data_IF_182936741154
#
_entry.id   IF_182936741154
#
_cell.length_a   1.000
_cell.length_b   1.000
_cell.length_c   1.000
_cell.angle_alpha   90.00
_cell.angle_beta   90.00
_cell.angle_gamma   90.00
#
_symmetry.space_group_name_H-M   'P 1'
#
loop_
_entity.id
_entity.type
_entity.pdbx_description
1 polymer ?
#
# COMPACT_ATOMS: atom_id res chain seq x y z
N UNK A 1 11.65 -2.30 97.54
CA UNK A 1 10.84 -1.41 97.34
C UNK A 1 10.03 -1.54 96.36
N UNK A 2 8.52 -1.95 96.33
CA UNK A 2 8.01 -2.12 94.72
C UNK A 2 8.18 -3.21 94.17
N UNK A 3 7.17 -3.40 93.16
CA UNK A 3 5.63 -3.70 93.47
C UNK A 3 4.78 -4.10 92.68
N UNK A 4 4.08 -5.53 92.74
CA UNK A 4 2.80 -5.84 92.36
C UNK A 4 2.97 -7.13 90.96
N UNK A 5 3.22 -8.54 91.11
CA UNK A 5 1.94 -9.17 90.41
C UNK A 5 1.39 -8.70 88.69
N UNK A 6 1.65 -9.85 88.10
CA UNK A 6 0.32 -10.82 87.58
C UNK A 6 0.63 -11.77 86.80
N UNK A 7 -0.08 -12.70 87.34
CA UNK A 7 -0.63 -14.28 86.59
C UNK A 7 0.21 -14.92 85.42
N UNK A 8 0.56 -16.29 85.78
CA UNK A 8 0.75 -17.28 84.88
C UNK A 8 -0.22 -18.78 85.29
N UNK A 9 -1.23 -19.07 84.63
CA UNK A 9 -1.63 -20.47 84.92
C UNK A 9 -1.72 -21.25 83.30
N UNK A 10 -1.26 -22.61 83.81
CA UNK A 10 -1.17 -23.53 82.87
C UNK A 10 -2.34 -24.63 82.48
N UNK A 11 -2.28 -24.71 81.20
CA UNK A 11 -2.89 -26.30 80.98
C UNK A 11 -1.99 -27.17 79.74
N UNK A 12 -2.02 -28.23 80.49
CA UNK A 12 -1.55 -29.37 80.21
C UNK A 12 -2.39 -29.90 79.02
N UNK A 13 -2.44 -30.68 77.89
CA UNK A 13 -2.94 -31.41 76.76
C UNK A 13 -2.32 -31.92 75.94
N UNK A 14 -1.77 -33.30 76.23
CA UNK A 14 -1.55 -34.49 75.64
C UNK A 14 -2.42 -34.76 74.48
N UNK A 15 -1.90 -35.25 73.08
CA UNK A 15 -2.41 -35.95 72.21
C UNK A 15 -1.54 -36.58 71.61
N UNK A 16 -1.81 -38.15 71.61
CA UNK A 16 -0.57 -39.00 70.55
C UNK A 16 -1.03 -39.16 69.68
N UNK A 17 -0.21 -38.68 68.52
CA UNK A 17 -0.19 -39.05 66.82
C UNK A 17 -0.08 -40.10 66.69
N UNK A 18 -0.99 -41.25 66.04
CA UNK A 18 -0.13 -42.17 65.20
C UNK A 18 0.58 -41.66 64.18
N UNK A 19 1.94 -42.26 64.04
CA UNK A 19 2.91 -42.25 63.09
C UNK A 19 2.11 -43.43 61.76
N UNK A 20 1.69 -42.56 60.97
CA UNK A 20 1.47 -43.63 59.54
C UNK A 20 2.53 -43.29 58.64
N UNK A 21 3.30 -44.51 58.07
CA UNK A 21 4.41 -44.51 57.70
C UNK A 21 3.97 -45.06 55.99
N UNK A 22 4.13 -43.77 55.11
CA UNK A 22 3.77 -43.85 54.07
C UNK A 22 5.50 -44.95 53.39
N UNK A 23 5.11 -45.64 53.27
CA UNK A 23 6.48 -46.30 52.21
C UNK A 23 6.25 -46.06 50.90
N UNK A 24 7.43 -45.08 50.79
CA UNK A 24 8.13 -44.41 49.47
C UNK A 24 8.80 -46.16 49.20
N UNK A 25 8.54 -46.53 47.81
CA UNK A 25 9.48 -47.72 47.47
C UNK A 25 10.47 -46.73 46.83
N UNK A 26 11.69 -47.28 47.17
CA UNK A 26 13.11 -47.12 46.37
C UNK A 26 12.60 -46.61 44.98
N UNK A 27 11.78 -47.38 44.21
CA UNK A 27 11.68 -46.83 42.65
C UNK A 27 10.90 -45.39 42.44
N UNK A 28 9.76 -45.33 43.24
CA UNK A 28 9.21 -43.89 43.51
C UNK A 28 10.31 -42.76 43.52
N UNK A 29 10.96 -43.11 44.83
CA UNK A 29 12.24 -41.91 44.62
C UNK A 29 13.27 -41.90 43.70
N UNK A 30 13.48 -42.91 43.25
CA UNK A 30 14.58 -43.09 42.24
C UNK A 30 13.91 -42.01 40.63
N UNK A 31 12.58 -42.31 40.64
CA UNK A 31 11.66 -41.82 39.16
C UNK A 31 11.42 -40.36 39.64
N UNK A 32 11.29 -39.64 41.13
CA UNK A 32 11.06 -38.50 41.15
C UNK A 32 12.36 -37.00 41.37
N UNK A 33 13.61 -38.34 41.88
CA UNK A 33 14.90 -37.66 41.60
C UNK A 33 15.41 -37.39 40.30
N UNK A 34 15.40 -38.33 39.36
CA UNK A 34 15.72 -38.45 37.63
C UNK A 34 14.51 -37.17 37.38
N UNK A 35 13.18 -37.52 37.55
CA UNK A 35 12.15 -36.45 36.59
C UNK A 35 12.56 -34.72 37.46
N UNK A 36 12.58 -34.68 38.78
CA UNK A 36 13.40 -33.06 39.06
C UNK A 36 14.65 -32.69 38.60
N UNK A 37 15.44 -33.45 38.83
CA UNK A 37 17.23 -32.86 38.49
C UNK A 37 17.26 -33.01 36.70
N UNK A 38 16.63 -33.87 36.42
CA UNK A 38 16.65 -33.83 34.95
C UNK A 38 15.81 -32.81 34.27
N UNK A 39 14.24 -32.50 34.82
CA UNK A 39 13.65 -31.55 34.42
C UNK A 39 14.52 -29.97 34.96
N UNK A 40 15.25 -29.50 36.21
CA UNK A 40 15.71 -28.54 36.60
C UNK A 40 17.29 -28.51 35.10
N UNK A 41 17.91 -29.72 34.86
CA UNK A 41 19.10 -29.19 33.77
C UNK A 41 17.91 -28.81 32.65
N UNK A 42 17.16 -29.52 32.24
CA UNK A 42 16.81 -29.13 31.42
C UNK A 42 15.85 -27.87 30.44
N UNK A 43 15.60 -27.29 31.92
CA UNK A 43 15.48 -25.82 31.51
C UNK A 43 16.02 -24.57 32.25
N UNK A 44 17.19 -25.24 32.49
CA UNK A 44 18.33 -24.34 32.60
C UNK A 44 19.08 -23.98 30.94
N UNK A 45 19.27 -25.64 30.38
CA UNK A 45 19.71 -25.64 29.02
C UNK A 45 19.00 -25.06 28.22
N UNK A 46 17.44 -24.86 28.22
CA UNK A 46 16.80 -24.35 27.12
C UNK A 46 16.72 -22.88 27.48
N UNK A 47 17.03 -22.40 28.91
CA UNK A 47 17.42 -20.80 29.14
C UNK A 47 18.63 -20.38 28.43
N UNK A 48 19.31 -21.07 28.74
CA UNK A 48 21.26 -21.03 28.09
C UNK A 48 20.90 -20.80 26.37
N UNK A 49 20.34 -22.03 25.57
CA UNK A 49 20.23 -21.74 24.53
C UNK A 49 19.15 -20.58 24.09
N UNK A 50 18.16 -19.90 24.91
CA UNK A 50 17.47 -18.87 24.72
C UNK A 50 18.09 -17.94 24.75
N UNK A 51 19.12 -18.17 25.85
CA UNK A 51 19.61 -16.42 25.85
C UNK A 51 21.05 -16.41 24.61
N UNK A 52 21.57 -17.32 24.44
CA UNK A 52 22.55 -17.27 23.32
C UNK A 52 21.83 -17.17 22.30
N UNK A 53 20.85 -17.44 21.51
CA UNK A 53 20.00 -17.16 20.36
C UNK A 53 19.95 -16.33 20.70
N UNK A 54 19.21 -15.12 21.74
CA UNK A 54 18.66 -13.75 21.53
C UNK A 54 19.98 -13.38 21.41
N UNK A 55 21.12 -13.32 22.22
CA UNK A 55 22.63 -12.34 21.78
C UNK A 55 22.90 -13.04 20.63
N UNK A 56 22.91 -13.96 20.10
CA UNK A 56 23.48 -14.00 18.84
C UNK A 56 22.31 -13.96 17.55
N UNK A 57 21.63 -13.33 17.92
CA UNK A 57 20.83 -12.66 17.14
C UNK A 57 21.07 -10.86 16.91
N UNK A 58 21.16 -10.59 18.19
CA UNK A 58 21.33 -8.97 18.63
C UNK A 58 22.86 -9.04 18.13
N UNK A 59 23.75 -9.96 17.88
CA UNK A 59 25.15 -9.20 17.47
C UNK A 59 25.33 -9.16 15.82
N UNK A 60 24.03 -9.17 15.19
CA UNK A 60 24.09 -9.40 13.55
C UNK A 60 23.02 -7.83 13.06
N UNK A 61 22.67 -7.09 13.78
CA UNK A 61 21.20 -6.32 13.69
C UNK A 61 22.46 -5.11 13.08
N UNK A 62 22.38 -4.61 11.85
CA UNK A 62 22.57 -3.66 10.96
C UNK A 62 22.47 -2.74 11.96
N UNK A 63 23.39 -1.22 12.20
CA UNK A 63 22.63 -0.61 12.84
C UNK A 63 22.90 1.33 12.09
N UNK A 64 21.97 1.81 11.01
CA UNK A 64 22.49 3.04 10.73
C UNK A 64 22.71 4.42 11.34
N UNK A 65 23.10 4.89 11.25
CA UNK A 65 24.06 5.96 12.11
C UNK A 65 23.98 7.26 10.57
N UNK A 66 23.66 8.55 11.09
CA UNK A 66 24.15 9.46 10.47
C UNK A 66 25.61 10.46 10.28
N UNK A 67 25.79 11.57 9.65
CA UNK A 67 27.30 11.92 9.72
C UNK A 67 27.61 11.86 10.82
N UNK A 68 26.72 12.52 12.16
CA UNK A 68 27.18 12.77 13.63
C UNK A 68 27.16 11.74 14.76
N UNK A 69 27.08 10.73 14.11
CA UNK A 69 26.56 8.86 14.91
C UNK A 69 25.50 9.28 15.46
N UNK A 70 24.87 10.16 15.64
CA UNK A 70 23.11 10.28 15.61
C UNK A 70 22.81 8.44 15.01
N UNK A 71 22.27 7.59 15.60
CA UNK A 71 21.14 6.27 15.57
C UNK A 71 19.89 6.69 14.86
N UNK A 72 19.92 6.28 13.80
CA UNK A 72 18.61 6.13 12.73
C UNK A 72 17.71 5.11 13.39
N UNK A 73 18.23 3.96 13.46
CA UNK A 73 17.58 2.97 13.81
C UNK A 73 18.01 1.65 13.40
N UNK A 74 17.00 0.40 13.88
CA UNK A 74 17.81 -1.24 13.02
C UNK A 74 17.55 -0.93 11.75
N UNK A 75 18.63 -1.51 11.08
CA UNK A 75 17.85 -1.81 9.57
C UNK A 75 16.69 -2.93 9.71
N UNK A 76 15.63 -3.23 9.09
CA UNK A 76 14.94 -4.47 8.99
C UNK A 76 15.05 -5.71 8.01
N UNK A 77 15.79 -4.60 6.93
CA UNK A 77 15.95 -5.37 5.74
C UNK A 77 17.00 -4.74 4.39
N UNK A 78 17.33 -4.81 3.01
CA UNK A 78 17.90 -3.84 2.22
C UNK A 78 16.87 -4.25 1.32
N UNK A 79 17.21 -2.86 0.42
CA UNK A 79 16.19 -3.15 -0.37
C UNK A 79 16.91 -3.41 -1.87
N UNK A 80 16.94 -3.46 -3.03
CA UNK A 80 16.88 -4.05 -4.72
C UNK A 80 18.64 -3.31 -4.72
N UNK A 81 18.80 -2.30 -4.14
CA UNK A 81 20.18 -1.57 -4.41
C UNK A 81 21.39 -1.74 -3.24
N UNK A 82 20.65 -2.76 -2.09
CA UNK A 82 21.33 -2.82 -0.64
C UNK A 82 21.69 -1.37 -0.09
N UNK A 83 20.14 -0.70 -0.27
CA UNK A 83 20.25 0.14 1.12
C UNK A 83 19.44 -0.40 2.17
N UNK A 84 19.93 -0.06 3.38
CA UNK A 84 19.18 -0.52 4.51
C UNK A 84 17.67 0.16 4.65
N UNK A 85 16.92 -0.56 4.79
CA UNK A 85 15.60 -0.15 5.15
C UNK A 85 14.76 -0.24 6.68
N UNK A 86 14.24 1.18 7.22
CA UNK A 86 14.05 1.36 8.62
C UNK A 86 12.32 1.56 8.62
N UNK A 87 11.71 0.48 9.59
CA UNK A 87 10.43 1.37 10.27
C UNK A 87 10.85 2.38 10.63
N UNK A 88 9.91 3.27 9.81
CA UNK A 88 9.61 4.83 10.33
C UNK A 88 8.39 4.78 11.65
N UNK A 89 7.98 4.76 12.19
CA UNK A 89 6.72 5.40 13.20
C UNK A 89 6.64 6.92 13.39
N UNK A 90 5.31 6.80 12.36
CA UNK A 90 4.64 8.14 12.78
C UNK A 90 3.43 8.52 14.14
N UNK A 91 3.66 9.41 14.99
CA UNK A 91 3.05 9.53 16.37
C UNK A 91 2.41 11.05 15.84
N UNK A 92 2.56 11.35 15.26
CA UNK A 92 2.47 13.09 14.80
C UNK A 92 0.34 12.65 14.39
N UNK A 93 -0.45 11.45 14.41
CA UNK A 93 -1.67 11.28 14.45
C UNK A 93 -2.25 9.88 15.23
N UNK A 94 -3.08 10.20 16.00
CA UNK A 94 -4.06 9.06 16.48
C UNK A 94 -3.97 7.52 16.56
N UNK A 95 -3.35 7.23 15.37
CA UNK A 95 -2.36 5.73 15.29
C UNK A 95 -1.43 5.95 14.47
N UNK A 96 -0.31 5.11 15.15
CA UNK A 96 0.57 4.45 15.22
C UNK A 96 0.53 4.10 13.46
N UNK A 97 1.06 4.61 12.97
CA UNK A 97 0.98 5.19 11.47
C UNK A 97 2.92 4.36 10.94
N UNK A 98 2.91 3.51 9.85
CA UNK A 98 4.50 2.85 9.66
C UNK A 98 4.88 3.35 8.40
N UNK A 99 5.77 3.45 8.12
CA UNK A 99 6.67 3.87 6.70
C UNK A 99 8.00 3.28 6.34
N UNK A 100 8.26 2.30 5.44
CA UNK A 100 9.22 1.64 5.18
C UNK A 100 10.50 2.56 4.52
N UNK A 101 11.60 3.21 4.96
CA UNK A 101 12.18 4.32 5.01
C UNK A 101 13.84 3.67 4.48
N UNK A 102 13.54 3.60 2.92
CA UNK A 102 15.15 3.43 2.58
C UNK A 102 16.34 4.16 3.10
N UNK A 103 17.19 3.90 3.28
CA UNK A 103 18.85 4.94 3.66
C UNK A 103 19.78 4.44 2.92
N UNK A 104 19.98 5.82 1.93
CA UNK A 104 21.33 5.71 0.99
C UNK A 104 22.19 6.80 1.87
N UNK A 105 23.45 6.50 0.98
CA UNK A 105 24.67 7.32 1.61
C UNK A 105 24.34 8.88 1.68
N UNK A 106 23.44 9.42 0.97
CA UNK A 106 23.08 10.96 0.65
C UNK A 106 21.87 11.23 1.04
N UNK A 107 20.83 10.24 1.00
CA UNK A 107 19.33 10.34 1.14
C UNK A 107 18.78 9.68 1.31
N UNK A 108 17.02 9.62 2.41
CA UNK A 108 16.16 8.63 2.62
C UNK A 108 15.27 8.88 1.30
N UNK A 109 14.93 7.44 1.12
CA UNK A 109 14.18 7.00 -0.08
C UNK A 109 12.89 6.31 0.14
N UNK A 110 11.96 5.90 -0.71
CA UNK A 110 10.82 5.19 -0.66
C UNK A 110 10.29 4.57 -2.22
N UNK A 111 9.41 3.87 -2.41
CA UNK A 111 9.05 3.51 -3.18
C UNK A 111 8.11 4.52 -3.96
N UNK A 112 7.66 4.58 -3.38
CA UNK A 112 6.55 5.82 -3.33
C UNK A 112 7.22 7.07 -3.97
N UNK A 113 6.44 7.98 -5.43
CA UNK A 113 7.16 9.09 -5.76
C UNK A 113 5.98 10.22 -4.97
N UNK A 114 6.18 11.68 -5.34
CA UNK A 114 5.95 12.63 -5.19
C UNK A 114 6.06 13.52 -6.60
N UNK A 115 4.28 14.04 -6.84
CA UNK A 115 4.79 15.15 -7.64
C UNK A 115 4.15 16.25 -7.81
N UNK A 116 4.63 17.36 -8.53
CA UNK A 116 4.98 18.68 -8.10
C UNK A 116 4.34 19.49 -9.56
N UNK A 117 3.78 20.99 -9.54
CA UNK A 117 3.72 21.82 -10.18
C UNK A 117 5.01 22.22 -10.64
N UNK A 118 5.27 22.06 -12.37
CA UNK A 118 6.40 22.83 -12.70
C UNK A 118 7.40 21.25 -12.60
N UNK A 119 8.91 22.20 -13.17
CA UNK A 119 9.95 20.84 -13.97
C UNK A 119 10.98 20.88 -12.66
N UNK A 120 10.78 21.26 -11.41
CA UNK A 120 11.59 21.12 -10.25
C UNK A 120 11.32 20.35 -9.45
N UNK A 121 10.74 20.07 -8.95
CA UNK A 121 9.96 19.02 -7.92
C UNK A 121 10.02 20.38 -6.36
N UNK A 122 9.69 21.68 -7.19
CA UNK A 122 9.38 22.70 -6.04
C UNK A 122 7.79 22.60 -5.82
N UNK A 123 7.72 23.32 -4.30
CA UNK A 123 6.00 23.76 -3.98
C UNK A 123 5.58 22.38 -3.24
N UNK A 124 4.31 22.12 -2.91
CA UNK A 124 3.62 21.41 -2.12
C UNK A 124 3.23 19.76 -3.16
N UNK A 125 3.97 18.66 -2.78
CA UNK A 125 3.63 18.07 -3.51
C UNK A 125 2.39 17.05 -3.56
N UNK A 126 1.91 16.19 -4.59
CA UNK A 126 0.95 15.43 -4.33
C UNK A 126 1.79 13.84 -4.47
N UNK A 127 0.93 13.06 -3.63
CA UNK A 127 1.19 11.38 -3.77
C UNK A 127 -0.20 10.88 -4.39
N UNK A 128 0.05 9.60 -5.26
CA UNK A 128 -0.30 8.99 -5.71
C UNK A 128 -1.04 8.16 -3.96
N UNK A 129 -2.78 8.25 -4.18
CA UNK A 129 -3.63 7.31 -3.05
C UNK A 129 -2.95 5.81 -3.25
N UNK A 130 -3.06 5.32 -1.83
CA UNK A 130 -2.79 4.09 -1.97
C UNK A 130 -3.11 3.01 -2.81
N UNK A 131 -2.12 2.48 -3.34
CA UNK A 131 -2.24 2.03 -5.00
C UNK A 131 -2.67 0.67 -4.73
N UNK A 132 -3.13 -0.16 -5.36
CA UNK A 132 -3.72 -1.69 -5.92
C UNK A 132 -2.62 -2.53 -6.43
N UNK A 133 -2.61 -3.76 -6.85
CA UNK A 133 -1.14 -4.25 -7.71
C UNK A 133 -1.54 -4.35 -8.93
N UNK A 134 -3.40 -4.22 -9.15
CA UNK A 134 -3.93 -4.30 -10.96
C UNK A 134 -3.73 -3.29 -11.91
N UNK A 135 -3.69 -2.49 -10.74
CA UNK A 135 -3.61 -0.81 -10.99
C UNK A 135 -2.36 -0.32 -11.83
N UNK A 136 -1.87 -0.47 -10.76
CA UNK A 136 -0.20 0.47 -10.18
C UNK A 136 0.89 -0.19 -10.64
N UNK A 137 0.88 -1.90 -10.81
CA UNK A 137 2.10 -2.68 -10.75
C UNK A 137 2.85 -2.11 -12.83
N UNK A 138 2.61 -1.06 -13.22
CA UNK A 138 2.77 -0.18 -14.63
C UNK A 138 3.47 1.29 -14.30
N UNK A 139 4.73 0.66 -14.71
CA UNK A 139 5.57 2.62 -14.33
C UNK A 139 4.92 3.47 -15.58
N UNK A 140 5.21 4.18 -15.38
CA UNK A 140 4.92 5.47 -16.71
C UNK A 140 5.54 5.04 -17.85
N UNK A 141 6.79 3.98 -17.36
CA UNK A 141 7.04 3.64 -19.19
C UNK A 141 5.96 2.34 -19.23
N UNK A 142 4.58 2.15 -18.88
CA UNK A 142 3.55 0.93 -19.30
C UNK A 142 4.40 0.04 -19.35
N UNK A 143 5.60 -0.50 -18.41
CA UNK A 143 5.67 -1.66 -18.30
C UNK A 143 5.54 -2.29 -17.30
N UNK A 144 4.69 -3.56 -17.19
CA UNK A 144 3.92 -4.40 -15.93
C UNK A 144 5.61 -4.36 -15.04
N UNK A 145 5.25 -4.33 -13.51
CA UNK A 145 6.46 -4.78 -12.56
C UNK A 145 7.09 -2.93 -12.61
N UNK A 146 7.54 -2.36 -13.37
CA UNK A 146 8.15 -1.34 -12.92
C UNK A 146 7.05 0.07 -11.87
N UNK A 147 5.97 -0.45 -11.88
CA UNK A 147 5.43 0.22 -10.93
C UNK A 147 5.91 0.66 -9.70
N UNK A 148 5.24 2.12 -9.09
CA UNK A 148 5.83 2.70 -7.44
C UNK A 148 5.25 2.13 -6.77
N UNK A 149 4.87 0.99 -6.53
CA UNK A 149 4.07 0.19 -5.34
C UNK A 149 4.80 0.07 -4.10
N UNK A 150 4.34 0.43 -2.96
CA UNK A 150 4.39 -0.19 -1.59
C UNK A 150 3.24 -0.77 -0.78
N UNK A 151 3.25 -2.35 -1.06
CA UNK A 151 2.24 -2.78 -0.31
C UNK A 151 2.37 -2.76 0.99
N UNK A 152 3.14 -2.51 1.60
CA UNK A 152 3.57 -1.97 3.13
C UNK A 152 2.49 -0.62 3.54
N UNK A 153 2.22 0.35 2.61
CA UNK A 153 1.00 1.31 2.71
C UNK A 153 -0.43 0.63 2.74
N UNK A 154 -0.45 -0.28 1.69
CA UNK A 154 -1.59 -0.64 0.84
C UNK A 154 -2.50 -1.44 2.58
N UNK A 155 -1.47 -2.46 3.05
CA UNK A 155 -1.94 -3.32 3.81
C UNK A 155 -2.12 -2.66 5.61
N UNK A 156 -1.78 -1.18 5.20
CA UNK A 156 -2.44 -0.20 6.32
C UNK A 156 -3.30 0.55 6.67
N UNK A 157 -3.81 0.37 5.21
CA UNK A 157 -5.05 0.80 4.21
C UNK A 157 -4.84 2.97 4.33
N UNK A 158 -3.73 3.81 4.73
CA UNK A 158 -4.39 5.12 4.59
C UNK A 158 -3.39 5.38 5.81
N UNK A 159 -2.55 6.44 5.80
CA UNK A 159 -2.09 7.04 4.56
C UNK A 159 -0.97 6.72 4.03
N UNK A 160 -0.51 7.22 3.02
CA UNK A 160 -0.01 6.44 1.88
C UNK A 160 1.64 7.35 2.30
N UNK A 161 3.02 6.97 2.44
CA UNK A 161 3.98 7.56 3.04
C UNK A 161 5.31 7.95 1.55
N UNK A 162 5.49 8.93 1.59
CA UNK A 162 6.42 9.46 0.22
C UNK A 162 7.74 10.13 0.97
N UNK A 163 9.07 10.27 0.43
CA UNK A 163 10.09 11.30 0.72
C UNK A 163 10.62 11.89 -0.87
N UNK A 164 9.99 12.87 -0.44
CA UNK A 164 10.04 13.95 -1.34
C UNK A 164 11.55 14.99 -1.02
N UNK A 165 11.33 16.17 -2.08
CA UNK A 165 12.19 17.24 -1.84
C UNK A 165 12.40 17.81 -0.57
N UNK A 166 13.22 18.12 0.76
CA UNK A 166 13.05 18.35 1.72
C UNK A 166 13.83 20.40 1.49
N UNK A 167 13.38 20.87 2.74
CA UNK A 167 13.68 22.33 2.32
C UNK A 167 15.31 22.87 1.75
N UNK A 168 16.27 21.94 1.76
CA UNK A 168 17.49 22.18 0.80
C UNK A 168 17.65 21.28 0.06
N UNK A 169 16.59 19.76 -0.44
CA UNK A 169 16.86 18.78 -1.05
C UNK A 169 17.46 18.04 -1.00
N UNK A 170 18.15 17.20 -0.73
CA UNK A 170 18.74 15.71 0.09
C UNK A 170 19.01 16.40 1.48
N UNK A 171 19.03 15.74 2.16
CA UNK A 171 18.67 14.12 2.50
C UNK A 171 17.32 13.55 1.61
N UNK A 172 16.26 14.98 1.85
CA UNK A 172 14.81 14.67 1.66
C UNK A 172 13.80 15.24 2.91
N UNK A 173 12.80 14.64 2.60
CA UNK A 173 11.76 14.80 3.66
C UNK A 173 10.46 14.16 3.62
N UNK A 174 9.57 13.65 4.86
CA UNK A 174 8.73 12.17 4.68
C UNK A 174 7.45 12.98 4.34
N UNK A 175 6.85 12.98 3.27
CA UNK A 175 5.38 13.31 3.22
C UNK A 175 4.39 12.68 3.20
N UNK A 176 2.75 12.53 3.91
CA UNK A 176 2.17 11.70 4.08
C UNK A 176 1.04 12.31 2.99
N UNK A 177 0.36 11.27 2.82
CA UNK A 177 -0.86 11.08 2.03
C UNK A 177 -2.29 12.00 3.08
N UNK A 178 -2.82 13.05 2.85
CA UNK A 178 -4.10 13.50 2.86
C UNK A 178 -4.99 12.93 2.76
N UNK A 179 -6.52 13.58 3.66
CA UNK A 179 -7.80 12.97 2.90
C UNK A 179 -8.47 13.65 1.71
N UNK A 180 -7.53 14.87 1.39
CA UNK A 180 -7.99 16.07 0.50
C UNK A 180 -7.36 15.80 -0.96
N UNK A 181 -7.94 15.69 -2.19
CA UNK A 181 -7.24 15.64 -3.66
C UNK A 181 -6.55 16.83 -3.99
N UNK A 182 -5.43 16.15 -4.60
CA UNK A 182 -4.78 16.92 -4.90
C UNK A 182 -5.02 18.42 -5.23
N UNK A 183 -4.41 19.53 -4.68
CA UNK A 183 -4.34 20.89 -5.58
C UNK A 183 -4.40 21.12 -7.05
N UNK A 184 -3.55 20.41 -7.73
CA UNK A 184 -2.76 20.66 -8.76
C UNK A 184 -3.11 19.93 -9.87
N UNK A 185 -3.78 20.51 -10.87
CA UNK A 185 -4.72 19.34 -11.94
C UNK A 185 -3.36 18.66 -12.34
N UNK A 186 -3.65 17.34 -12.79
CA UNK A 186 -2.93 16.54 -13.41
C UNK A 186 -2.31 17.32 -14.66
N UNK A 187 -3.11 18.19 -15.84
CA UNK A 187 -2.32 18.40 -16.52
C UNK A 187 -1.04 20.18 -16.18
N UNK A 188 -0.98 19.94 -15.02
CA UNK A 188 -0.02 20.86 -14.65
C UNK A 188 0.82 20.75 -13.80
N UNK A 189 1.07 19.02 -13.68
CA UNK A 189 2.66 18.16 -13.01
C UNK A 189 3.32 18.30 -14.43
N UNK A 190 4.31 18.84 -13.85
CA UNK A 190 5.52 18.71 -14.64
C UNK A 190 6.78 18.38 -14.40
N UNK A 191 6.39 17.66 -12.94
CA UNK A 191 7.80 16.72 -12.45
C UNK A 191 7.48 15.92 -11.20
N UNK A 192 8.40 15.15 -11.09
CA UNK A 192 8.19 13.89 -10.32
C UNK A 192 9.47 13.78 -9.04
N UNK A 193 9.24 13.25 -8.22
CA UNK A 193 10.53 12.79 -7.50
C UNK A 193 10.61 11.29 -7.29
N UNK A 194 11.53 10.92 -7.78
CA UNK A 194 11.54 9.13 -7.21
C UNK A 194 12.32 9.16 -6.61
N UNK A 195 12.34 9.21 -5.29
CA UNK A 195 13.46 8.77 -4.25
C UNK A 195 14.52 7.88 -4.53
N UNK A 196 13.81 6.77 -5.00
CA UNK A 196 14.99 5.50 -4.79
C UNK A 196 15.56 5.15 -6.12
N UNK A 197 15.37 5.74 -7.18
CA UNK A 197 16.17 5.93 -8.79
C UNK A 197 17.86 6.47 -8.58
N UNK A 198 18.88 5.13 -8.48
CA UNK A 198 19.81 5.75 -8.61
C UNK A 198 20.59 6.84 -9.90
N UNK A 199 20.51 7.60 -9.59
CA UNK A 199 21.23 8.78 -10.14
C UNK A 199 22.04 9.92 -9.32
N UNK A 200 23.28 10.55 -10.20
CA UNK A 200 24.04 11.36 -9.54
C UNK A 200 23.39 12.65 -9.49
N UNK A 201 23.37 13.50 -8.11
CA UNK A 201 22.66 14.42 -7.80
C UNK A 201 20.68 14.51 -8.08
N UNK A 202 20.34 15.19 -7.69
CA UNK A 202 18.97 15.52 -7.51
C UNK A 202 17.96 13.76 -8.40
N UNK A 203 17.07 13.14 -7.70
CA UNK A 203 16.27 12.25 -7.82
C UNK A 203 15.08 12.86 -8.65
N UNK A 204 14.61 14.64 -8.77
CA UNK A 204 13.65 14.95 -9.58
C UNK A 204 13.84 14.51 -10.99
N UNK A 205 12.58 14.45 -11.74
CA UNK A 205 12.93 14.28 -12.93
C UNK A 205 11.33 14.94 -13.53
N UNK A 206 12.11 15.55 -14.83
CA UNK A 206 9.82 16.38 -15.64
C UNK A 206 9.41 14.55 -15.93
N UNK A 207 8.13 15.11 -15.76
CA UNK A 207 7.45 13.99 -16.20
C UNK A 207 6.42 15.14 -16.86
N UNK A 208 5.12 14.58 -18.11
CA UNK A 208 3.84 14.94 -18.91
C UNK A 208 3.00 13.53 -18.40
N UNK A 209 2.01 14.15 -17.74
CA UNK A 209 0.91 13.10 -17.01
C UNK A 209 -0.08 13.28 -18.49
N UNK A 210 0.10 14.43 -19.34
CA UNK A 210 -0.97 15.08 -20.55
C UNK A 210 -1.38 13.20 -21.18
N UNK A 211 -0.81 12.68 -21.27
CA UNK A 211 -0.87 11.33 -21.66
C UNK A 211 -0.77 10.22 -21.08
N UNK A 212 -1.51 9.92 -20.44
CA UNK A 212 -1.73 8.64 -19.45
C UNK A 212 -2.52 7.78 -20.50
N UNK A 213 -2.08 6.65 -20.99
CA UNK A 213 -2.23 5.98 -22.24
C UNK A 213 -3.48 5.70 -22.23
N UNK A 214 -4.08 5.67 -23.50
CA UNK A 214 -5.92 5.46 -24.02
C UNK A 214 -5.45 4.12 -24.46
N UNK A 215 -5.98 3.00 -23.87
CA UNK A 215 -6.47 2.07 -24.40
C UNK A 215 -8.26 1.74 -24.46
N UNK A 216 -8.53 0.51 -25.70
CA UNK A 216 -9.78 0.51 -25.74
C UNK A 216 -9.95 -0.37 -24.57
N UNK A 217 -11.80 0.27 -24.70
CA UNK A 217 -12.59 -0.22 -23.57
C UNK A 217 -12.96 -1.76 -24.17
N UNK A 218 -13.40 -2.57 -22.84
CA UNK A 218 -13.98 -3.85 -23.26
C UNK A 218 -15.31 -3.98 -23.32
N UNK A 219 -15.76 -4.11 -24.72
CA UNK A 219 -17.30 -3.61 -25.66
C UNK A 219 -18.05 -4.95 -25.59
N UNK A 220 -17.70 -6.23 -25.66
CA UNK A 220 -18.31 -7.72 -26.01
C UNK A 220 -19.98 -7.45 -24.82
N UNK A 221 -19.35 -6.73 -23.76
CA UNK A 221 -20.63 -6.68 -23.03
C UNK A 221 -21.44 -5.48 -23.29
N UNK A 222 -21.48 -4.94 -24.25
CA UNK A 222 -22.43 -3.38 -24.64
C UNK A 222 -23.32 -3.56 -24.88
N UNK A 223 -23.90 -5.03 -25.69
CA UNK A 223 -25.12 -5.35 -26.19
C UNK A 223 -25.95 -6.52 -25.43
N UNK A 224 -26.62 -6.74 -25.18
CA UNK A 224 -27.24 -7.41 -23.84
C UNK A 224 -27.09 -8.75 -24.56
N UNK A 225 -26.64 -10.01 -23.99
CA UNK A 225 -26.79 -11.30 -24.43
C UNK A 225 -27.50 -11.70 -23.06
N UNK A 226 -29.16 -12.89 -23.42
CA UNK A 226 -29.32 -13.37 -22.68
C UNK A 226 -28.83 -13.89 -20.96
N UNK A 227 -27.66 -13.78 -20.89
CA UNK A 227 -27.06 -14.09 -19.68
C UNK A 227 -26.11 -12.56 -19.11
N UNK A 228 -25.90 -12.64 -17.37
CA UNK A 228 -25.28 -11.49 -17.28
C UNK A 228 -23.81 -11.58 -18.02
N UNK A 229 -23.56 -10.74 -18.25
CA UNK A 229 -21.85 -10.32 -18.85
C UNK A 229 -21.20 -9.89 -18.31
N UNK A 230 -19.90 -10.25 -17.20
CA UNK A 230 -19.49 -10.64 -15.97
C UNK A 230 -18.16 -9.78 -17.52
N UNK A 231 -17.22 -8.29 -16.73
CA UNK A 231 -15.99 -8.16 -17.21
C UNK A 231 -15.11 -9.45 -17.19
N UNK A 232 -14.23 -9.30 -18.00
CA UNK A 232 -13.19 -10.12 -17.87
C UNK A 232 -12.11 -9.59 -16.04
N UNK A 233 -11.44 -10.56 -16.22
CA UNK A 233 -10.51 -10.88 -15.28
C UNK A 233 -9.25 -9.57 -15.82
N UNK A 234 -9.08 -8.44 -14.37
CA UNK A 234 -8.07 -7.03 -15.27
C UNK A 234 -9.05 -5.83 -15.90
N UNK A 235 -10.09 -6.09 -15.58
CA UNK A 235 -10.84 -5.14 -15.89
C UNK A 235 -12.10 -4.38 -14.94
N UNK A 236 -12.85 -3.29 -14.94
CA UNK A 236 -13.67 -2.76 -13.54
C UNK A 236 -14.75 -2.57 -14.52
N UNK A 237 -15.94 -2.59 -14.02
CA UNK A 237 -17.22 -2.23 -14.89
C UNK A 237 -17.39 -0.65 -14.70
N UNK A 238 -17.74 -0.04 -15.40
CA UNK A 238 -17.56 1.53 -15.83
C UNK A 238 -19.30 1.77 -16.07
N UNK A 239 -20.05 1.58 -15.64
CA UNK A 239 -21.46 0.98 -15.34
C UNK A 239 -22.45 2.64 -14.89
N UNK A 240 -21.64 3.25 -13.91
CA UNK A 240 -21.74 4.27 -13.04
C UNK A 240 -21.70 4.80 -13.90
N UNK A 241 -20.40 5.34 -14.41
CA UNK A 241 -20.11 6.67 -15.97
C UNK A 241 -21.14 6.77 -17.06
N UNK A 242 -21.11 4.95 -17.42
CA UNK A 242 -22.15 5.01 -18.39
C UNK A 242 -23.83 5.33 -18.22
N UNK A 243 -24.58 5.28 -17.04
CA UNK A 243 -25.42 5.33 -16.99
C UNK A 243 -25.84 7.12 -16.75
N UNK A 244 -25.08 7.73 -16.65
CA UNK A 244 -24.91 9.06 -16.84
C UNK A 244 -24.99 9.66 -18.45
N UNK A 245 -24.80 8.38 -19.14
CA UNK A 245 -25.01 8.78 -21.03
C UNK A 245 -26.00 8.22 -21.52
N UNK A 246 -26.69 7.12 -20.98
CA UNK A 246 -27.71 5.90 -21.14
C UNK A 246 -29.01 7.07 -21.66
N UNK A 247 -29.18 8.01 -21.62
CA UNK A 247 -30.51 8.61 -21.93
C UNK A 247 -30.05 9.34 -23.47
N UNK A 248 -28.93 9.66 -23.72
CA UNK A 248 -28.33 10.26 -24.82
C UNK A 248 -28.29 9.27 -25.45
N UNK A 249 -27.80 8.15 -25.00
CA UNK A 249 -27.60 6.76 -25.76
C UNK A 249 -28.62 6.46 -26.98
N UNK A 250 -29.80 5.99 -25.63
CA UNK A 250 -30.38 5.59 -25.86
C UNK A 250 -31.37 6.23 -26.85
N UNK A 251 -31.91 7.34 -26.96
CA UNK A 251 -31.94 8.14 -27.68
C UNK A 251 -31.54 8.07 -29.42
N UNK A 252 -29.73 8.74 -29.12
CA UNK A 252 -29.33 8.25 -30.50
C UNK A 252 -29.69 6.95 -31.29
N UNK A 253 -29.48 5.62 -30.16
CA UNK A 253 -29.96 4.86 -30.56
C UNK A 253 -31.34 4.33 -31.26
N UNK A 254 -32.50 4.75 -30.70
CA UNK A 254 -33.44 4.56 -31.15
C UNK A 254 -33.76 5.26 -32.94
N UNK A 255 -33.17 6.34 -33.33
CA UNK A 255 -33.58 7.23 -34.05
C UNK A 255 -32.33 6.92 -34.98
N UNK A 256 -31.96 6.27 -34.95
CA UNK A 256 -30.64 5.13 -35.96
C UNK A 256 -31.24 4.53 -35.98
N UNK A 257 -31.88 3.09 -35.07
CA UNK A 257 -32.87 1.73 -35.64
C UNK A 257 -33.25 2.43 -36.46
N UNK A 258 -34.45 3.18 -36.23
CA UNK A 258 -35.85 3.69 -36.76
C UNK A 258 -34.94 3.83 -38.52
N UNK A 259 -33.98 4.60 -39.04
CA UNK A 259 -33.30 4.84 -39.82
C UNK A 259 -33.02 3.48 -40.55
N UNK A 260 -31.95 2.75 -39.96
CA UNK A 260 -31.60 1.32 -40.32
C UNK A 260 -32.86 0.21 -40.74
N UNK A 261 -33.60 0.01 -39.64
CA UNK A 261 -35.00 -0.23 -39.96
C UNK A 261 -35.36 0.01 -41.35
N UNK A 262 -35.85 1.22 -41.95
CA UNK A 262 -35.90 1.55 -43.08
C UNK A 262 -35.40 1.19 -44.17
N UNK A 263 -33.94 0.76 -44.27
CA UNK A 263 -33.39 -0.01 -44.97
C UNK A 263 -33.78 -1.45 -45.12
N UNK A 264 -33.66 -2.25 -44.23
CA UNK A 264 -33.56 -3.83 -43.85
C UNK A 264 -35.30 -4.06 -44.54
N UNK A 265 -35.96 -3.14 -44.32
CA UNK A 265 -37.17 -3.62 -44.64
C UNK A 265 -37.33 -3.83 -45.93
N UNK A 266 -36.83 -3.33 -46.59
CA UNK A 266 -36.67 -3.08 -48.16
C UNK A 266 -35.78 -5.04 -48.86
N UNK A 267 -35.52 -5.27 -47.64
CA UNK A 267 -35.35 -6.84 -47.83
C UNK A 267 -35.87 -7.67 -47.10
N UNK A 268 -37.04 -7.59 -46.34
CA UNK A 268 -37.35 -8.30 -45.68
C UNK A 268 -36.92 -8.72 -44.47
N UNK A 269 -35.89 -7.50 -43.85
CA UNK A 269 -35.04 -7.75 -41.68
C UNK A 269 -35.33 -7.10 -41.68
N UNK A 270 -35.19 -7.02 -40.19
CA UNK A 270 -35.62 -5.74 -39.33
C UNK A 270 -34.45 -5.98 -38.01
N UNK A 271 -34.05 -4.76 -37.71
CA UNK A 271 -33.44 -5.07 -35.98
C UNK A 271 -33.95 -4.97 -34.98
N UNK A 272 -33.86 -6.02 -33.74
CA UNK A 272 -34.87 -5.57 -32.55
C UNK A 272 -34.47 -4.80 -31.80
N UNK A 273 -35.28 -4.05 -30.87
CA UNK A 273 -34.14 -3.15 -29.97
C UNK A 273 -33.18 -3.31 -29.31
N UNK A 274 -32.09 -2.37 -29.09
CA UNK A 274 -30.95 -2.75 -28.57
C UNK A 274 -31.29 -2.60 -27.24
N UNK A 275 -30.91 -3.09 -26.10
CA UNK A 275 -30.44 -2.99 -24.64
C UNK A 275 -29.07 -2.74 -24.51
N UNK A 276 -28.84 -1.64 -24.08
CA UNK A 276 -27.22 -1.02 -23.69
C UNK A 276 -27.27 -1.75 -22.25
N UNK A 277 -25.69 -2.73 -22.59
CA UNK A 277 -25.28 -3.32 -21.69
C UNK A 277 -24.09 -2.58 -20.57
N UNK A 278 -23.31 -3.24 -20.33
CA UNK A 278 -22.17 -2.66 -20.06
C UNK A 278 -20.50 -2.45 -20.56
N UNK A 279 -20.03 -1.45 -20.43
CA UNK A 279 -18.67 -1.38 -20.90
C UNK A 279 -17.45 -1.40 -19.43
N UNK A 280 -16.30 -2.11 -19.91
CA UNK A 280 -15.49 -2.78 -19.17
C UNK A 280 -13.95 -1.55 -19.04
N UNK A 281 -13.21 -0.90 -18.74
CA UNK A 281 -11.81 -0.38 -18.82
C UNK A 281 -10.95 -1.45 -17.72
N UNK A 282 -9.75 -1.03 -18.39
CA UNK A 282 -8.84 -1.90 -17.74
C UNK A 282 -8.47 -1.12 -16.40
N UNK A 283 -8.31 -2.03 -15.25
CA UNK A 283 -7.83 -1.69 -13.83
C UNK A 283 -6.56 -0.34 -14.06
N UNK A 284 -7.75 0.52 -13.26
CA UNK A 284 -6.31 1.73 -13.05
C UNK A 284 -7.01 3.07 -14.52
N UNK A 285 -7.95 2.45 -15.38
CA UNK A 285 -8.78 3.09 -16.35
C UNK A 285 -9.71 3.42 -16.02
N UNK A 286 -10.29 4.93 -16.72
CA UNK A 286 -11.71 5.06 -16.77
C UNK A 286 -12.11 5.70 -17.99
N UNK A 287 -13.75 4.93 -18.17
CA UNK A 287 -14.63 5.87 -19.57
C UNK A 287 -13.89 7.02 -20.03
N UNK A 288 -13.62 7.13 -21.06
CA UNK A 288 -13.22 8.26 -21.92
C UNK A 288 -14.58 8.56 -22.25
N UNK A 289 -14.55 10.42 -21.64
CA UNK A 289 -16.53 10.79 -22.19
C UNK A 289 -16.68 11.31 -23.32
N UNK A 290 -15.45 11.59 -23.88
CA UNK A 290 -15.60 12.28 -25.34
C UNK A 290 -16.08 11.43 -26.39
N UNK A 291 -17.00 12.06 -27.15
CA UNK A 291 -17.79 10.95 -28.24
C UNK A 291 -18.21 9.31 -27.68
N UNK A 292 -18.35 9.51 -26.47
CA UNK A 292 -18.99 8.23 -25.87
C UNK A 292 -20.07 7.61 -26.39
N UNK A 293 -21.05 9.00 -26.63
CA UNK A 293 -22.64 8.28 -27.27
C UNK A 293 -22.42 8.06 -28.43
N UNK A 294 -21.39 8.50 -29.82
CA UNK A 294 -21.75 8.10 -30.99
C UNK A 294 -20.92 6.85 -30.85
N UNK A 295 -19.63 6.43 -30.12
CA UNK A 295 -19.05 5.92 -30.10
C UNK A 295 -19.96 4.26 -29.92
N UNK A 296 -20.55 4.32 -28.39
CA UNK A 296 -21.61 3.32 -27.90
C UNK A 296 -22.38 2.99 -28.60
N UNK A 297 -23.13 4.25 -29.29
CA UNK A 297 -24.11 3.67 -30.39
C UNK A 297 -23.42 3.34 -31.49
N UNK A 298 -22.54 3.38 -32.32
CA UNK A 298 -21.65 2.70 -33.25
C UNK A 298 -21.44 1.18 -33.06
N UNK A 299 -20.63 1.20 -31.80
CA UNK A 299 -20.29 -0.11 -31.33
C UNK A 299 -21.52 -1.20 -31.31
N UNK A 300 -22.76 -0.71 -30.26
CA UNK A 300 -23.68 -1.56 -30.00
C UNK A 300 -24.20 -1.96 -31.66
N UNK A 301 -24.88 -1.07 -32.63
CA UNK A 301 -25.07 -1.27 -34.05
C UNK A 301 -24.49 -2.15 -34.44
N UNK A 302 -23.25 -2.06 -34.63
CA UNK A 302 -21.84 -2.94 -35.34
C UNK A 302 -22.30 -4.36 -34.70
N UNK A 303 -21.95 -4.74 -33.07
CA UNK A 303 -22.58 -5.96 -33.51
C UNK A 303 -23.10 -6.47 -33.27
N UNK A 304 -24.52 -5.85 -33.36
CA UNK A 304 -25.77 -6.71 -33.75
C UNK A 304 -25.62 -6.60 -35.35
N UNK A 305 -25.27 -6.01 -36.23
CA UNK A 305 -25.29 -5.57 -37.53
C UNK A 305 -24.12 -7.17 -37.86
N UNK A 306 -23.44 -7.35 -36.81
CA UNK A 306 -21.87 -8.55 -37.52
C UNK A 306 -22.59 -9.93 -37.18
N UNK A 307 -23.74 -9.99 -35.76
CA UNK A 307 -24.35 -11.00 -35.90
C UNK A 307 -25.58 -11.17 -36.90
N UNK A 308 -25.88 -10.24 -37.27
CA UNK A 308 -27.04 -10.50 -38.39
C UNK A 308 -26.18 -10.90 -39.25
N UNK A 309 -26.89 -11.93 -40.37
CA UNK A 309 -26.64 -12.39 -41.40
C UNK A 309 -27.30 -11.18 -42.58
N UNK A 310 -26.55 -10.84 -42.67
CA UNK A 310 -26.96 -9.79 -43.80
C UNK A 310 -25.96 -9.59 -45.24
N UNK A 311 -26.33 -9.51 -46.18
CA UNK A 311 -25.44 -9.14 -47.70
C UNK A 311 -24.57 -8.64 -47.67
N UNK A 312 -23.18 -8.45 -48.05
CA UNK A 312 -22.24 -7.94 -48.18
C UNK A 312 -22.56 -6.38 -48.83
N UNK A 313 -23.47 -6.11 -49.83
CA UNK A 313 -23.91 -4.82 -50.35
C UNK A 313 -24.94 -4.15 -49.24
N UNK A 314 -25.37 -4.99 -48.84
CA UNK A 314 -26.53 -4.51 -47.83
C UNK A 314 -25.37 -3.59 -46.90
N UNK A 315 -24.88 -4.74 -46.18
CA UNK A 315 -23.83 -4.34 -45.21
C UNK A 315 -23.15 -3.04 -45.46
N UNK A 316 -22.59 -2.57 -46.38
CA UNK A 316 -21.69 -1.43 -47.43
C UNK A 316 -22.88 -0.33 -46.94
N UNK A 317 -23.98 -0.36 -46.96
CA UNK A 317 -24.80 0.61 -47.06
C UNK A 317 -25.11 1.47 -46.32
N UNK A 318 -25.18 0.04 -44.80
CA UNK A 318 -25.46 0.31 -43.62
C UNK A 318 -24.97 0.91 -42.74
N UNK A 319 -23.12 0.51 -43.14
CA UNK A 319 -21.64 0.87 -42.74
C UNK A 319 -21.49 3.09 -43.38
N UNK A 320 -22.22 2.95 -44.54
CA UNK A 320 -22.40 4.24 -44.89
C UNK A 320 -23.12 5.42 -44.11
N UNK A 321 -23.90 4.80 -43.92
CA UNK A 321 -24.97 5.24 -42.74
C UNK A 321 -24.32 5.64 -41.50
N UNK A 322 -23.85 4.75 -40.78
CA UNK A 322 -23.10 4.76 -39.64
C UNK A 322 -21.79 5.12 -38.93
N UNK A 323 -21.02 5.47 -40.37
CA UNK A 323 -19.98 6.89 -40.40
C UNK A 323 -20.00 7.21 -40.04
N UNK A 324 -20.85 8.34 -39.89
CA UNK A 324 -20.91 9.60 -38.70
C UNK A 324 -20.96 9.49 -37.46
N UNK A 325 -21.37 8.35 -36.86
CA UNK A 325 -20.85 7.88 -35.58
C UNK A 325 -19.55 6.94 -34.92
N UNK A 326 -18.76 7.18 -36.32
CA UNK A 326 -17.65 6.38 -36.03
C UNK A 326 -16.93 6.67 -34.85
N UNK A 327 -16.86 6.29 -33.82
CA UNK A 327 -15.59 6.50 -33.40
C UNK A 327 -15.31 5.32 -31.86
N UNK A 328 -13.64 5.70 -31.67
CA UNK A 328 -13.55 4.33 -30.64
C UNK A 328 -14.28 4.42 -29.06
N UNK A 329 -14.47 3.58 -28.24
CA UNK A 329 -14.47 3.79 -26.88
C UNK A 329 -13.08 2.96 -26.72
N UNK A 330 -12.56 4.53 -25.61
CA UNK A 330 -11.58 4.43 -24.79
C UNK A 330 -11.54 4.51 -23.53
N UNK A 331 -10.56 3.87 -22.70
CA UNK A 331 -10.52 4.12 -21.24
C UNK A 331 -9.48 4.82 -21.29
N UNK A 332 -9.16 6.00 -20.62
CA UNK A 332 -8.21 6.65 -20.11
C UNK A 332 -7.14 5.85 -18.76
N UNK A 333 -6.17 6.34 -18.58
CA UNK A 333 -5.44 5.82 -17.69
C UNK A 333 -5.86 6.86 -16.15
N UNK A 334 -6.28 6.96 -14.76
CA UNK A 334 -6.70 8.24 -14.16
C UNK A 334 -5.30 8.09 -13.13
N UNK A 335 -4.55 8.94 -12.93
CA UNK A 335 -3.96 9.34 -11.49
C UNK A 335 -4.89 9.54 -10.40
N UNK A 336 -4.99 9.07 -9.63
CA UNK A 336 -5.74 9.45 -8.50
C UNK A 336 -4.90 9.92 -7.46
N UNK A 337 -4.57 11.40 -7.66
CA UNK A 337 -3.62 12.68 -7.10
C UNK A 337 -3.81 12.75 -5.36
N UNK A 338 -3.85 12.55 -4.00
CA UNK A 338 -4.07 13.16 -3.24
C UNK A 338 -3.03 14.04 -2.92
N UNK A 339 -3.86 15.46 -2.13
CA UNK A 339 -2.36 16.29 -1.53
C UNK A 339 -1.76 15.75 0.00
N UNK A 340 -0.80 15.92 -0.22
CA UNK A 340 0.21 15.53 0.93
C UNK A 340 0.22 17.00 2.19
N UNK A 341 1.13 15.84 2.85
CA UNK A 341 1.65 17.26 4.38
C UNK A 341 2.52 16.37 4.56
N UNK A 342 3.65 17.45 5.27
CA UNK A 342 4.78 16.84 5.91
C UNK A 342 4.58 16.28 6.92
N UNK A 343 5.45 14.95 7.35
CA UNK A 343 5.39 14.19 8.54
C UNK A 343 6.12 15.31 9.77
N UNK A 344 5.67 15.61 10.95
CA UNK A 344 6.70 16.56 11.86
C UNK A 344 7.16 15.35 12.41
N UNK A 345 8.18 16.03 13.18
CA UNK A 345 9.35 15.32 13.99
C UNK A 345 8.66 15.24 15.26
N UNK A 346 8.65 14.01 16.14
CA UNK A 346 8.05 13.54 17.79
C UNK A 346 8.24 14.37 18.49
N UNK A 347 9.24 15.28 18.54
CA UNK A 347 10.24 15.90 19.35
C UNK A 347 10.36 17.26 19.07
N UNK A 348 10.28 17.81 17.85
CA UNK A 348 9.92 19.04 17.49
C UNK A 348 8.86 18.92 16.28
N UNK A 349 7.28 19.40 16.14
CA UNK A 349 6.31 19.43 15.71
C UNK A 349 6.83 20.95 14.29
N UNK A 350 7.77 21.64 14.47
CA UNK A 350 7.87 22.37 13.56
C UNK A 350 8.75 21.94 12.66
N UNK A 351 9.77 20.84 12.50
CA UNK A 351 10.47 20.57 11.83
C UNK A 351 9.53 19.11 10.44
N UNK A 352 10.61 18.73 9.91
CA UNK A 352 10.07 17.78 9.17
C UNK A 352 10.47 16.17 9.92
N UNK A 353 10.46 15.43 10.25
CA UNK A 353 10.77 13.99 11.30
C UNK A 353 12.28 13.41 10.62
N UNK A 354 12.93 13.84 9.06
CA UNK A 354 13.91 13.50 8.50
C UNK A 354 14.51 14.59 8.50
N UNK A 355 14.70 16.05 8.88
CA UNK A 355 15.72 16.75 9.07
C UNK A 355 16.36 17.08 10.14
N UNK A 356 15.90 16.37 11.29
CA UNK A 356 16.77 15.95 12.64
C UNK A 356 18.21 15.18 12.47
N UNK A 357 18.34 14.54 11.02
CA UNK A 357 19.49 13.78 10.49
C UNK A 357 20.12 14.54 9.70
N UNK A 358 21.70 14.17 9.56
CA UNK A 358 22.44 14.45 8.48
C UNK A 358 23.16 13.69 7.73
N UNK A 359 22.95 13.36 6.44
CA UNK A 359 24.26 13.25 5.37
C UNK A 359 25.49 13.19 5.55
N UNK A 360 26.72 12.29 5.31
CA UNK A 360 26.45 11.17 4.80
C UNK A 360 25.79 9.96 6.10
N UNK A 361 24.84 9.69 5.34
CA UNK A 361 24.66 8.22 6.20
C UNK A 361 25.77 6.43 6.41
N UNK A 362 25.76 6.11 7.35
CA UNK A 362 26.57 4.62 7.73
C UNK A 362 25.86 3.56 8.67
N UNK A 363 26.35 2.56 7.35
CA UNK A 363 25.74 1.29 8.51
C UNK A 363 27.18 0.52 9.10
N UNK A 364 26.88 0.89 10.76
CA UNK A 364 27.02 -0.07 11.18
C UNK A 364 27.22 -1.65 11.60
N UNK A 365 27.91 -2.63 11.00
CA UNK A 365 27.96 -3.90 11.22
C UNK A 365 28.77 -4.24 12.92
N UNK A 366 27.97 -5.03 13.33
CA UNK A 366 28.42 -5.65 14.77
C UNK A 366 29.34 -6.44 14.79
N UNK A 367 30.83 -6.03 15.18
CA UNK A 367 32.04 -6.13 15.43
C UNK A 367 32.34 -6.59 16.79
N UNK A 368 33.24 -8.43 16.76
CA UNK A 368 32.88 -9.04 17.96
C UNK A 368 32.58 -8.52 19.09
N UNK A 369 31.75 -8.19 20.15
CA UNK A 369 31.70 -7.58 21.26
C UNK A 369 32.48 -8.60 22.14
N UNK A 370 33.86 -7.83 22.59
CA UNK A 370 34.41 -7.97 23.80
C UNK A 370 34.19 -7.10 25.07
N UNK A 371 34.17 -7.60 26.22
CA UNK A 371 34.03 -7.12 27.66
C UNK A 371 33.66 -5.73 27.79
N UNK A 372 32.95 -4.99 27.14
CA UNK A 372 32.39 -3.57 27.28
C UNK A 372 31.09 -3.42 27.59
N UNK A 373 30.30 -3.76 27.42
CA UNK A 373 28.39 -4.54 27.11
C UNK A 373 27.97 -3.20 26.98
N UNK A 374 27.78 -2.17 25.84
CA UNK A 374 26.82 -1.40 25.63
C UNK A 374 25.09 -1.66 25.96
N UNK A 375 24.76 -0.93 26.37
CA UNK A 375 23.32 -1.05 27.15
C UNK A 375 22.30 -0.16 26.01
N UNK A 376 20.98 -1.24 25.92
CA UNK A 376 19.46 -0.51 25.48
C UNK A 376 19.42 1.13 25.94
N UNK A 377 19.59 1.68 25.41
CA UNK A 377 18.33 3.22 25.74
C UNK A 377 17.17 2.98 25.03
N UNK A 378 16.53 2.55 26.05
CA UNK A 378 15.08 2.83 25.61
C UNK A 378 14.47 4.06 25.49
N UNK A 379 13.39 4.82 24.90
CA UNK A 379 13.18 6.09 25.03
C UNK A 379 12.65 6.32 26.04
N UNK A 380 13.24 7.44 27.02
CA UNK A 380 12.54 7.64 28.33
C UNK A 380 10.80 7.72 28.37
N UNK A 381 10.29 7.09 28.64
CA UNK A 381 9.19 6.85 28.93
C UNK A 381 8.21 5.55 28.71
N UNK A 382 8.29 4.36 28.87
CA UNK A 382 7.30 3.58 29.59
C UNK A 382 7.44 3.05 30.59
N UNK A 383 6.47 2.98 31.46
CA UNK A 383 6.22 2.74 32.75
C UNK A 383 6.99 3.70 34.37
N UNK A 384 6.66 4.37 33.97
CA UNK A 384 6.55 5.36 35.97
C UNK A 384 5.52 5.35 36.53
N UNK A 385 5.28 4.52 37.06
CA UNK A 385 4.19 4.41 37.89
C UNK A 385 5.27 4.55 39.29
N UNK A 386 5.22 5.65 39.91
CA UNK A 386 5.82 5.98 41.24
C UNK A 386 4.72 6.33 42.41
N UNK A 387 5.27 6.36 43.80
CA UNK A 387 5.85 5.08 44.42
C UNK A 387 5.43 3.98 44.85
#
# INVERSE_FOLDING_TARGET
MSSSNAANRPHAGRARKAQGGFVITVELLLLITILVLGSLVGIVAIRDALVKRYVSQQSQKAIVVDAQGKALGEAADFDEHDAPRLFYIDRSQDRNYRALIGVRDDRFTTREPLYYAGNSCEGDPCIKAVSDESTDNRGVDGISGSGSVSYFNALQGQPNYAVGQGASGLPGALFRETTQSCPIEIADIGSRWVSQKVVAGSPCEAVSLDAIGTEPAYSACLVSVPEPCDCPAGYEDEGDVLDNYLPAINALLDTTLVTLNSVLLLTGQQLDPIEVGTLCCPQAMALQESDLVNAAVYSAITQVLDSARIDQQLRATLDDLLAPLKSDILCEAFVQLQATEPVADPNDPTQNALEAFTAPFRVNLPAAAGDGAWRSVPPTGEGTFAP
#
